data_IF_633048526390
#
_entry.id   IF_633048526390
#
_cell.length_a   1.000
_cell.length_b   1.000
_cell.length_c   1.000
_cell.angle_alpha   90.00
_cell.angle_beta   90.00
_cell.angle_gamma   90.00
#
_symmetry.space_group_name_H-M   'P 1'
#
loop_
_entity.id
_entity.type
_entity.pdbx_description
1 polymer ?
#
# COMPACT_ATOMS: atom_id res chain seq x y z
N UNK A 1 11.59 20.66 -12.07
CA UNK A 1 11.60 18.78 -12.10
C UNK A 1 10.71 18.54 -11.33
N UNK A 2 9.74 17.56 -10.93
CA UNK A 2 9.00 17.67 -9.56
C UNK A 2 9.33 16.08 -9.53
N UNK A 3 10.26 15.39 -8.79
CA UNK A 3 10.22 13.88 -8.01
C UNK A 3 8.78 14.08 -7.43
N UNK A 4 7.95 13.04 -8.13
CA UNK A 4 6.68 12.48 -7.46
C UNK A 4 7.30 11.50 -6.34
N UNK A 5 6.63 11.56 -4.70
CA UNK A 5 6.60 10.80 -3.97
C UNK A 5 5.43 10.02 -4.03
N UNK A 6 5.51 8.35 -3.26
CA UNK A 6 3.79 8.54 -2.77
C UNK A 6 4.50 7.66 -1.19
N UNK A 7 2.94 7.66 -0.43
CA UNK A 7 3.64 6.90 0.62
C UNK A 7 2.14 6.07 0.87
N UNK A 8 2.56 4.87 1.22
CA UNK A 8 1.77 3.63 1.96
C UNK A 8 1.98 3.82 2.78
N UNK A 9 1.18 3.70 4.62
CA UNK A 9 1.47 3.08 5.73
C UNK A 9 0.02 3.03 6.27
N UNK A 10 0.12 1.23 5.95
CA UNK A 10 -0.97 0.68 6.53
C UNK A 10 -1.10 0.55 8.57
N UNK A 11 -1.75 1.50 9.05
CA UNK A 11 -1.88 0.85 10.90
C UNK A 11 -2.49 -0.58 10.79
N UNK A 12 -1.84 -1.24 11.74
CA UNK A 12 -1.87 -2.74 12.37
C UNK A 12 -2.05 -2.67 13.64
N UNK A 13 -3.49 -2.82 13.57
CA UNK A 13 -4.18 -3.16 15.15
C UNK A 13 -3.42 -4.18 16.24
N UNK A 14 -2.73 -4.82 15.46
CA UNK A 14 -1.75 -6.25 16.37
C UNK A 14 -0.53 -6.00 16.76
N UNK A 15 0.02 -5.71 17.94
CA UNK A 15 0.84 -5.93 18.39
C UNK A 15 2.51 -7.07 17.75
N UNK A 16 3.56 -6.67 17.65
CA UNK A 16 4.45 -7.72 17.03
C UNK A 16 4.78 -8.71 18.17
N UNK A 17 3.91 -8.76 18.60
CA UNK A 17 3.77 -10.48 19.44
C UNK A 17 2.51 -11.29 19.86
N UNK A 18 1.89 -10.30 19.56
CA UNK A 18 0.63 -10.73 20.02
C UNK A 18 -0.44 -10.73 18.77
N UNK A 19 -0.88 -12.10 18.55
CA UNK A 19 -1.98 -12.50 17.54
C UNK A 19 -3.00 -11.55 17.60
N UNK A 20 -3.74 -11.14 16.64
CA UNK A 20 -4.87 -10.06 16.60
C UNK A 20 -5.20 -9.22 17.54
N UNK A 21 -4.87 -8.28 17.20
CA UNK A 21 -5.84 -7.19 18.33
C UNK A 21 -4.92 -6.49 19.57
N UNK A 22 -3.64 -6.26 19.66
CA UNK A 22 -2.47 -6.04 19.94
C UNK A 22 -2.34 -4.32 20.87
N UNK A 23 -2.57 -3.48 19.36
CA UNK A 23 -2.81 -2.25 19.98
C UNK A 23 -4.49 -1.38 21.03
N UNK A 24 -5.35 -1.84 20.25
CA UNK A 24 -6.71 -1.89 20.55
C UNK A 24 -6.96 -1.87 21.92
N UNK A 25 -6.65 -3.51 22.08
CA UNK A 25 -7.09 -3.78 23.38
C UNK A 25 -5.95 -2.92 24.89
N UNK A 26 -4.87 -2.28 24.59
CA UNK A 26 -4.25 -1.36 25.48
C UNK A 26 -4.99 -0.14 25.07
N UNK A 27 -5.88 0.43 24.21
CA UNK A 27 -6.83 1.58 24.37
C UNK A 27 -5.65 2.84 23.18
N UNK A 28 -4.69 2.59 22.67
CA UNK A 28 -4.04 2.44 21.17
C UNK A 28 -4.62 2.37 20.01
N UNK A 29 -4.51 3.53 19.27
CA UNK A 29 -5.11 4.26 18.11
C UNK A 29 -3.65 3.81 17.16
N UNK A 30 -3.78 3.02 16.46
CA UNK A 30 -2.94 2.07 15.84
C UNK A 30 -2.77 3.15 13.79
N UNK A 31 -4.04 3.58 13.70
CA UNK A 31 -3.84 4.48 12.96
C UNK A 31 -3.59 5.93 13.00
N UNK A 32 -3.23 6.22 14.16
CA UNK A 32 -2.47 8.00 14.72
C UNK A 32 -1.15 7.71 14.12
N UNK A 33 -0.06 6.14 14.70
CA UNK A 33 0.84 6.02 14.30
C UNK A 33 1.18 6.14 13.15
N UNK A 34 0.39 5.64 12.15
CA UNK A 34 0.39 5.15 10.34
C UNK A 34 0.25 6.89 9.85
N UNK A 35 -0.76 7.37 10.30
CA UNK A 35 -1.19 8.78 9.76
C UNK A 35 0.47 9.30 10.02
N UNK A 36 0.79 9.49 11.45
CA UNK A 36 2.23 10.43 11.45
C UNK A 36 3.13 9.98 10.79
N UNK A 37 3.38 8.86 10.63
CA UNK A 37 4.50 8.56 9.65
C UNK A 37 4.44 9.16 8.80
N UNK A 38 3.25 8.79 8.13
CA UNK A 38 2.92 9.77 6.79
C UNK A 38 3.33 10.74 6.49
N UNK A 39 2.44 11.71 7.62
CA UNK A 39 3.12 12.79 7.83
C UNK A 39 4.23 13.60 8.15
N UNK A 40 5.11 12.73 8.54
CA UNK A 40 6.74 12.85 8.80
C UNK A 40 6.82 12.47 7.86
N UNK A 41 6.84 11.44 6.55
CA UNK A 41 7.63 11.20 5.52
C UNK A 41 7.41 12.12 4.77
N UNK A 42 6.05 12.77 4.84
CA UNK A 42 5.62 13.77 3.52
C UNK A 42 7.05 15.37 4.19
N UNK A 43 7.34 15.51 5.59
CA UNK A 43 7.88 16.75 5.94
C UNK A 43 9.16 16.51 5.48
N UNK A 44 9.83 14.80 6.10
CA UNK A 44 10.94 14.53 5.56
C UNK A 44 11.82 14.61 3.92
N UNK A 45 10.73 15.04 2.96
CA UNK A 45 10.44 15.08 1.66
C UNK A 45 11.12 16.18 1.40
N UNK A 46 10.43 17.26 2.04
CA UNK A 46 10.68 18.53 1.73
C UNK A 46 11.92 19.12 2.16
N UNK A 47 12.68 18.39 2.80
CA UNK A 47 13.57 18.78 3.12
C UNK A 47 14.79 18.13 2.33
N UNK A 48 14.51 17.00 1.44
CA UNK A 48 15.76 16.58 0.76
C UNK A 48 15.49 17.94 -0.62
N UNK A 49 16.57 17.83 -1.63
CA UNK A 49 16.49 18.04 -2.97
C UNK A 49 15.17 17.51 -3.65
N UNK A 50 14.63 18.35 -4.53
CA UNK A 50 13.77 18.22 -5.47
C UNK A 50 13.72 17.00 -6.58
N UNK A 51 15.27 16.91 -7.06
CA UNK A 51 15.52 16.17 -7.91
C UNK A 51 16.15 14.81 -7.50
N UNK A 52 16.21 14.70 -6.09
CA UNK A 52 17.00 13.68 -5.60
C UNK A 52 16.46 13.05 -4.07
N UNK A 53 15.20 12.51 -3.91
CA UNK A 53 14.28 12.37 -2.83
C UNK A 53 14.88 10.40 -2.25
N UNK A 54 16.21 10.89 -1.49
CA UNK A 54 16.06 9.42 -0.52
C UNK A 54 14.63 8.59 0.06
N UNK A 55 14.76 7.98 -0.17
CA UNK A 55 13.75 6.93 0.47
C UNK A 55 13.64 6.69 2.16
N UNK A 56 15.09 6.04 1.78
CA UNK A 56 15.62 5.64 3.37
C UNK A 56 15.88 6.22 4.04
N UNK A 57 16.46 8.27 3.71
CA UNK A 57 16.43 8.89 4.74
C UNK A 57 15.09 9.56 4.61
N UNK A 58 14.33 9.57 4.35
CA UNK A 58 12.89 9.92 4.89
C UNK A 58 12.31 8.68 5.22
N UNK A 59 12.57 8.01 5.51
CA UNK A 59 11.95 6.99 6.42
C UNK A 59 12.54 6.97 7.82
N UNK A 60 14.23 7.08 7.78
CA UNK A 60 14.88 7.65 9.43
C UNK A 60 14.55 8.36 9.50
N UNK A 61 13.86 9.89 9.67
CA UNK A 61 13.63 10.92 8.98
C UNK A 61 12.26 10.91 10.24
N UNK A 62 11.37 10.30 9.59
CA UNK A 62 9.95 10.13 9.60
C UNK A 62 9.71 9.42 10.98
N UNK A 63 10.09 8.01 10.95
CA UNK A 63 10.76 7.09 11.71
C UNK A 63 11.07 7.45 13.18
N UNK A 64 12.02 8.44 13.38
CA UNK A 64 12.34 9.31 14.22
C UNK A 64 11.87 10.42 14.79
N UNK A 65 11.02 11.17 14.17
CA UNK A 65 9.68 12.15 14.76
C UNK A 65 8.56 11.35 15.18
N UNK A 66 8.21 10.31 14.80
CA UNK A 66 6.61 9.62 14.82
C UNK A 66 7.06 9.26 16.99
N UNK A 67 6.43 9.88 17.25
CA UNK A 67 6.52 9.11 19.23
C UNK A 67 5.07 8.55 19.39
N UNK A 68 4.11 9.09 18.35
CA UNK A 68 2.59 8.17 18.59
C UNK A 68 2.74 6.98 19.13
N UNK A 69 2.22 5.99 19.95
CA UNK A 69 2.43 4.85 20.08
C UNK A 69 1.39 4.11 19.26
N UNK A 70 2.10 2.58 18.73
CA UNK A 70 1.72 2.30 17.48
C UNK A 70 2.39 1.10 16.75
N UNK A 71 2.02 0.70 15.58
CA UNK A 71 2.96 0.12 14.32
C UNK A 71 2.11 0.27 13.41
N UNK A 72 3.38 0.52 12.23
CA UNK A 72 2.53 0.43 10.69
C UNK A 72 3.82 -0.32 9.66
N UNK A 73 3.17 -1.17 8.73
CA UNK A 73 3.66 -1.33 7.53
C UNK A 73 3.59 -0.01 6.65
N UNK A 74 5.07 0.27 5.60
CA UNK A 74 5.29 1.53 5.34
C UNK A 74 6.25 1.24 4.47
N UNK A 75 5.56 1.67 3.09
CA UNK A 75 6.12 1.68 1.57
C UNK A 75 6.23 2.72 1.07
N UNK A 76 7.51 3.16 0.71
CA UNK A 76 7.75 5.06 -0.11
C UNK A 76 8.34 4.87 -1.09
N UNK A 77 7.66 5.36 -2.04
CA UNK A 77 8.55 5.29 -3.41
C UNK A 77 8.49 6.79 -3.91
N UNK A 78 9.66 6.58 -4.68
CA UNK A 78 10.17 7.85 -5.35
C UNK A 78 10.36 7.72 -6.75
N UNK A 79 10.26 8.86 -7.53
CA UNK A 79 10.68 8.84 -8.51
C UNK A 79 11.77 9.33 -8.90
N UNK A 80 13.34 9.28 -8.73
CA UNK A 80 14.56 10.13 -9.23
C UNK A 80 14.88 10.35 -10.65
N UNK A 81 15.44 11.10 -10.93
CA UNK A 81 16.20 11.92 -11.95
C UNK A 81 16.59 10.19 -13.03
N UNK A 82 16.51 10.25 -13.93
CA UNK A 82 17.63 9.05 -15.01
C UNK A 82 16.26 8.31 -14.83
N UNK A 83 14.73 7.91 -14.95
CA UNK A 83 13.85 7.16 -14.53
C UNK A 83 14.18 5.97 -13.31
N UNK A 84 14.56 6.42 -12.43
CA UNK A 84 14.78 5.38 -11.63
C UNK A 84 13.89 5.20 -10.57
N UNK A 85 13.17 4.97 -10.39
CA UNK A 85 11.70 4.33 -9.40
C UNK A 85 12.72 3.70 -7.83
N UNK A 86 12.88 4.59 -6.71
CA UNK A 86 13.96 4.01 -5.58
C UNK A 86 12.36 4.03 -4.97
N UNK A 87 12.31 2.99 -3.91
CA UNK A 87 11.51 2.76 -2.86
C UNK A 87 12.45 1.85 -1.50
N UNK A 88 11.48 2.13 -0.33
CA UNK A 88 12.08 1.03 1.08
C UNK A 88 10.47 0.66 1.46
N UNK A 89 10.39 -0.67 1.97
CA UNK A 89 9.46 -0.70 2.07
C UNK A 89 9.55 -1.61 3.46
N UNK A 90 8.90 -2.02 4.30
CA UNK A 90 8.78 -2.41 5.99
C UNK A 90 7.62 -3.23 5.84
N UNK A 91 7.05 -4.40 5.46
CA UNK A 91 5.99 -4.83 5.75
C UNK A 91 5.76 -5.66 4.58
N UNK A 92 4.26 -5.62 4.43
CA UNK A 92 3.63 -6.22 3.31
C UNK A 92 2.95 -5.70 2.05
N UNK A 93 3.00 -4.41 2.15
CA UNK A 93 2.33 -3.09 1.51
C UNK A 93 3.13 -3.85 0.07
N UNK A 94 3.00 -3.05 -1.29
CA UNK A 94 3.59 -4.00 -2.43
C UNK A 94 3.33 -2.69 -3.60
N UNK A 95 4.22 -2.77 -4.61
CA UNK A 95 4.21 -2.15 -6.17
C UNK A 95 4.79 -3.18 -6.76
N UNK A 96 4.19 -2.91 -7.98
CA UNK A 96 4.28 -3.57 -9.27
C UNK A 96 4.73 -2.40 -10.63
N UNK A 97 5.26 -2.93 -11.41
CA UNK A 97 5.64 -1.87 -12.44
C UNK A 97 5.18 -2.83 -14.06
N UNK A 98 4.24 -2.05 -14.52
CA UNK A 98 3.05 -2.82 -15.78
C UNK A 98 4.15 -2.24 -17.02
N UNK A 99 4.58 -2.94 -18.26
CA UNK A 99 4.52 -2.20 -19.47
C UNK A 99 4.09 -2.74 -20.21
N UNK A 100 3.96 -1.84 -21.52
CA UNK A 100 2.94 -2.67 -22.52
C UNK A 100 1.96 -4.10 -22.38
N UNK A 101 1.58 -4.11 -21.16
CA UNK A 101 0.40 -5.58 -21.16
C UNK A 101 1.30 -6.35 -20.23
N UNK A 102 2.23 -6.36 -19.62
CA UNK A 102 3.54 -7.17 -18.99
C UNK A 102 3.86 -6.80 -17.35
N UNK A 103 3.93 -7.58 -16.56
CA UNK A 103 4.69 -7.18 -15.45
C UNK A 103 5.94 -7.12 -15.35
N UNK A 104 6.75 -5.94 -15.44
CA UNK A 104 8.11 -6.05 -15.18
C UNK A 104 8.84 -6.03 -13.93
N UNK A 105 8.04 -5.86 -12.93
CA UNK A 105 8.65 -5.84 -11.78
C UNK A 105 7.54 -6.26 -10.95
N UNK A 106 7.89 -6.93 -9.28
CA UNK A 106 6.99 -7.13 -9.00
C UNK A 106 7.83 -6.57 -7.36
N UNK A 107 7.53 -5.84 -6.06
CA UNK A 107 8.11 -5.58 -4.86
C UNK A 107 8.27 -7.03 -4.17
N UNK A 108 9.10 -7.04 -3.51
CA UNK A 108 8.97 -8.42 -2.06
C UNK A 108 8.66 -7.79 -0.89
N UNK A 109 8.05 -8.79 -0.74
CA UNK A 109 7.39 -8.39 0.82
C UNK A 109 8.08 -8.95 1.92
N UNK A 110 7.99 -8.20 3.40
CA UNK A 110 8.54 -9.20 4.89
C UNK A 110 7.61 -9.59 5.46
N UNK A 111 7.59 -10.78 5.77
CA UNK A 111 6.52 -11.90 6.90
C UNK A 111 7.61 -12.42 7.54
N UNK A 112 7.30 -12.29 9.17
CA UNK A 112 7.70 -13.16 10.06
C UNK A 112 6.92 -14.52 9.82
N UNK A 113 5.73 -14.61 9.57
CA UNK A 113 4.70 -15.60 9.40
C UNK A 113 3.25 -15.33 8.64
N UNK A 114 2.41 -15.93 8.20
CA UNK A 114 1.80 -15.56 7.43
C UNK A 114 0.45 -15.03 7.69
N UNK A 115 0.32 -13.76 7.59
CA UNK A 115 -0.33 -12.30 8.14
C UNK A 115 0.05 -11.86 9.03
N UNK A 116 1.33 -11.67 9.00
CA UNK A 116 2.13 -11.49 10.29
C UNK A 116 3.28 -10.85 9.46
N UNK A 117 3.32 -9.60 8.86
CA UNK A 117 4.54 -8.69 8.73
C UNK A 117 5.27 -7.98 9.13
N UNK A 118 6.25 -7.70 8.74
CA UNK A 118 7.23 -6.53 9.61
C UNK A 118 6.56 -5.30 9.72
N UNK A 119 6.80 -4.68 10.73
CA UNK A 119 5.87 -3.34 11.32
C UNK A 119 7.26 -2.51 12.08
N UNK A 120 7.22 -1.12 11.09
CA UNK A 120 7.52 0.14 12.04
C UNK A 120 7.16 0.48 13.17
N UNK A 121 7.34 0.69 14.15
CA UNK A 121 6.57 1.27 16.04
C UNK A 121 7.70 2.03 16.69
N UNK A 122 7.29 2.03 17.94
CA UNK A 122 7.94 2.67 19.21
C UNK A 122 8.16 0.96 19.88
N UNK A 123 7.87 -0.26 20.11
CA UNK A 123 7.63 -1.47 20.49
C UNK A 123 8.69 -1.97 20.28
N UNK A 124 9.70 -2.08 21.60
CA UNK A 124 11.01 -3.44 21.22
C UNK A 124 11.45 -4.12 19.66
N UNK A 125 10.06 -4.83 19.56
CA UNK A 125 10.11 -5.97 18.83
C UNK A 125 9.71 -5.47 17.35
N UNK A 126 9.15 -4.27 17.14
CA UNK A 126 8.48 -3.62 15.77
C UNK A 126 9.92 -3.44 15.08
N UNK A 127 10.35 -3.64 14.02
CA UNK A 127 11.27 -3.37 12.89
C UNK A 127 11.66 -1.89 12.97
N UNK A 128 13.25 -1.76 12.80
CA UNK A 128 13.76 -0.21 12.64
C UNK A 128 14.02 0.20 11.40
N UNK A 129 13.71 0.83 10.94
CA UNK A 129 14.59 1.41 9.08
C UNK A 129 15.16 0.80 8.44
N UNK A 130 16.47 0.53 8.94
CA UNK A 130 17.60 -0.55 8.61
C UNK A 130 17.24 -1.82 8.24
N UNK A 131 15.95 -2.48 8.62
CA UNK A 131 15.69 -3.26 8.13
C UNK A 131 14.68 -3.54 7.09
N UNK A 132 14.55 -1.98 6.26
CA UNK A 132 13.96 -1.99 5.19
C UNK A 132 14.69 -2.50 4.14
N UNK A 133 13.20 -2.92 2.87
CA UNK A 133 13.99 -3.50 1.72
C UNK A 133 14.37 -2.08 0.98
N UNK A 134 15.45 -2.12 0.55
CA UNK A 134 15.81 -0.70 -0.98
C UNK A 134 15.32 -1.37 -2.01
N UNK A 135 14.80 -0.60 -2.59
CA UNK A 135 14.30 -1.50 -3.91
C UNK A 135 14.50 -0.07 -5.02
N UNK A 136 15.26 -0.46 -6.01
CA UNK A 136 15.73 0.46 -6.89
C UNK A 136 15.62 -0.25 -8.78
N UNK A 137 14.31 0.35 -9.12
CA UNK A 137 13.52 0.01 -10.87
C UNK A 137 13.80 0.56 -11.89
N UNK A 138 14.39 0.67 -12.77
CA UNK A 138 14.54 1.39 -13.99
C UNK A 138 13.00 1.50 -14.70
N UNK A 139 12.35 2.72 -14.92
CA UNK A 139 11.00 2.99 -15.57
C UNK A 139 11.21 3.64 -16.82
N UNK A 140 10.18 3.38 -17.66
CA UNK A 140 10.15 3.93 -18.84
C UNK A 140 9.07 4.67 -19.66
N UNK A 141 8.55 5.88 -19.88
CA UNK A 141 7.58 5.98 -20.68
C UNK A 141 6.86 5.61 -20.62
N UNK A 142 5.67 5.44 -20.58
CA UNK A 142 4.35 4.50 -21.14
C UNK A 142 3.92 3.12 -19.54
N UNK A 143 5.36 3.32 -18.79
CA UNK A 143 4.82 2.14 -17.39
C UNK A 143 3.83 2.95 -16.66
N UNK A 144 3.54 2.13 -15.94
CA UNK A 144 2.09 1.88 -15.18
C UNK A 144 2.33 1.13 -14.03
N UNK A 145 2.61 2.14 -12.94
CA UNK A 145 3.02 1.88 -11.19
C UNK A 145 1.59 1.25 -10.73
N UNK A 146 1.85 0.36 -9.76
CA UNK A 146 0.49 0.24 -9.27
C UNK A 146 0.96 -0.62 -7.50
N UNK A 147 0.85 0.32 -6.93
CA UNK A 147 1.01 0.15 -5.03
C UNK A 147 0.00 0.36 -4.44
N UNK A 148 0.09 -0.09 -3.33
CA UNK A 148 -1.00 -0.91 -2.40
C UNK A 148 -1.06 -1.43 -1.23
N UNK A 149 -1.79 -1.63 -0.36
CA UNK A 149 -2.00 -2.32 0.95
C UNK A 149 -2.44 -3.89 -0.05
N UNK A 150 -1.70 -4.58 1.21
CA UNK A 150 -2.53 -6.79 1.44
C UNK A 150 -3.89 -6.13 1.24
N UNK A 151 -4.62 -5.45 1.11
CA UNK A 151 -6.17 -4.99 1.20
C UNK A 151 -6.48 -5.42 -0.19
N UNK A 152 -5.18 -4.66 -1.37
CA UNK A 152 -5.61 -5.24 -2.69
C UNK A 152 -4.93 -6.67 -2.53
N UNK A 153 -3.64 -6.92 -2.82
CA UNK A 153 -2.89 -7.80 -3.54
C UNK A 153 -3.49 -9.09 -1.95
N UNK A 154 -3.86 -8.78 -1.10
CA UNK A 154 -4.49 -10.69 -0.45
C UNK A 154 -5.94 -10.94 -1.28
N UNK A 155 -6.91 -9.75 -2.04
CA UNK A 155 -8.06 -9.96 -3.08
C UNK A 155 -7.83 -10.23 -4.07
N UNK A 156 -7.24 -9.78 -4.76
CA UNK A 156 -6.72 -9.58 -6.51
C UNK A 156 -5.40 -10.31 -6.64
N UNK A 157 -5.71 -11.25 -7.29
CA UNK A 157 -4.21 -12.17 -8.63
C UNK A 157 -3.98 -11.19 -8.89
N UNK A 158 -2.78 -11.55 -9.25
CA UNK A 158 -1.58 -10.47 -10.44
C UNK A 158 -2.31 -10.03 -11.76
N UNK A 159 -2.54 -11.00 -12.26
CA UNK A 159 -3.01 -11.69 -13.55
C UNK A 159 -4.59 -10.44 -13.75
N UNK A 160 -5.47 -10.16 -12.39
CA UNK A 160 -6.48 -9.56 -12.24
C UNK A 160 -5.93 -7.84 -12.45
N UNK A 161 -5.11 -7.68 -11.95
CA UNK A 161 -4.29 -6.39 -11.14
C UNK A 161 -3.80 -5.91 -12.55
N UNK A 162 -2.99 -7.00 -13.66
CA UNK A 162 -2.31 -6.59 -14.66
C UNK A 162 -3.64 -6.68 -16.27
N UNK A 163 -4.99 -7.26 -16.15
CA UNK A 163 -5.72 -7.31 -16.93
C UNK A 163 -6.76 -5.42 -16.94
N UNK A 164 -6.96 -4.88 -15.59
CA UNK A 164 -7.35 -4.41 -15.61
C UNK A 164 -6.30 -2.77 -15.91
N UNK A 165 -4.98 -2.92 -15.26
CA UNK A 165 -3.69 -1.87 -15.93
C UNK A 165 -3.88 -2.14 -17.42
N UNK A 166 -3.98 -2.88 -17.91
CA UNK A 166 -3.83 -3.50 -19.87
C UNK A 166 -4.69 -2.56 -20.42
N UNK A 167 -6.13 -2.84 -19.76
CA UNK A 167 -7.48 -2.43 -20.25
C UNK A 167 -7.39 -0.76 -20.45
N UNK A 168 -6.91 -0.61 -19.06
CA UNK A 168 -6.55 1.14 -18.80
C UNK A 168 -5.96 1.83 -19.79
N UNK A 169 -4.54 0.97 -20.13
CA UNK A 169 -3.35 1.35 -21.19
C UNK A 169 -4.24 1.00 -22.78
N UNK A 170 -4.84 0.25 -22.96
CA UNK A 170 -5.14 0.11 -24.36
C UNK A 170 -6.22 1.02 -24.59
N UNK A 171 -7.47 1.30 -23.58
CA UNK A 171 -8.47 2.31 -23.78
C UNK A 171 -7.83 3.78 -23.54
N UNK A 172 -6.74 4.20 -23.38
CA UNK A 172 -5.90 4.75 -22.64
C UNK A 172 -6.93 5.81 -21.56
N UNK A 173 -7.06 5.34 -20.71
CA UNK A 173 -7.87 5.44 -19.51
C UNK A 173 -6.99 6.50 -18.58
N UNK A 174 -7.83 7.39 -17.71
CA UNK A 174 -6.04 8.11 -16.48
C UNK A 174 -6.60 7.42 -15.68
N UNK A 175 -5.49 7.60 -15.02
CA UNK A 175 -5.14 6.66 -13.71
C UNK A 175 -6.21 6.48 -12.72
N UNK A 176 -6.98 7.37 -12.77
CA UNK A 176 -8.76 7.34 -11.64
C UNK A 176 -9.11 5.96 -12.15
N UNK A 177 -9.48 6.30 -12.96
CA UNK A 177 -10.49 4.95 -13.60
C UNK A 177 -9.83 3.71 -13.16
N UNK A 178 -8.43 3.41 -13.63
CA UNK A 178 -7.91 2.38 -13.37
C UNK A 178 -8.05 2.30 -11.88
N UNK A 179 -7.40 2.92 -10.98
CA UNK A 179 -7.56 2.84 -9.73
C UNK A 179 -9.09 2.64 -8.83
N UNK A 180 -9.88 3.38 -9.69
CA UNK A 180 -11.29 3.03 -9.09
C UNK A 180 -11.79 0.89 -9.34
N UNK A 181 -11.71 1.05 -10.55
CA UNK A 181 -12.00 -0.09 -11.22
C UNK A 181 -11.30 -1.17 -10.56
N UNK A 182 -9.86 -1.36 -10.20
CA UNK A 182 -9.28 -1.97 -9.22
C UNK A 182 -9.83 -2.17 -7.71
N UNK A 183 -9.91 -0.49 -7.20
CA UNK A 183 -10.33 -0.95 -5.79
C UNK A 183 -11.62 -1.26 -5.44
N UNK A 184 -12.12 -1.12 -6.65
CA UNK A 184 -13.88 -1.76 -6.54
C UNK A 184 -14.12 -3.44 -6.85
N UNK A 185 -13.24 -3.70 -7.38
CA UNK A 185 -12.96 -5.51 -7.82
C UNK A 185 -11.90 -5.59 -6.51
N UNK A 186 -11.41 -5.11 -6.07
CA UNK A 186 -10.73 -5.32 -4.56
C UNK A 186 -12.05 -5.54 -3.25
N UNK A 187 -12.44 -4.69 -3.53
CA UNK A 187 -13.38 -4.40 -2.57
C UNK A 187 -14.36 -5.78 -2.25
N UNK A 188 -14.61 -5.53 -3.83
CA UNK A 188 -16.29 -6.79 -4.05
C UNK A 188 -15.70 -7.94 -3.39
N UNK A 189 -14.53 -8.46 -4.04
CA UNK A 189 -14.03 -9.64 -3.69
C UNK A 189 -13.47 -9.86 -2.21
N UNK A 190 -13.20 -8.83 -1.80
CA UNK A 190 -13.11 -8.73 -0.03
C UNK A 190 -13.96 -9.49 0.82
N UNK A 191 -15.25 -9.14 0.14
CA UNK A 191 -16.85 -9.39 0.84
C UNK A 191 -17.53 -10.87 0.42
N UNK A 192 -16.31 -11.32 -0.95
CA UNK A 192 -17.37 -12.43 -1.32
C UNK A 192 -16.50 -14.05 -0.48
N UNK A 193 -17.62 -14.58 0.13
CA UNK A 193 -17.19 -15.62 1.38
C UNK A 193 -16.76 -16.79 -0.09
N UNK A 194 -17.11 -17.15 -0.97
CA UNK A 194 -16.51 -18.19 -1.84
C UNK A 194 -15.29 -17.97 -3.02
N UNK A 195 -15.14 -16.41 -2.69
CA UNK A 195 -13.74 -15.77 -3.46
C UNK A 195 -12.65 -16.82 -3.66
N UNK A 196 -12.53 -17.29 -4.61
CA UNK A 196 -10.54 -18.09 -4.20
C UNK A 196 -9.96 -16.30 -4.55
N UNK A 197 -8.92 -16.90 -3.55
CA UNK A 197 -7.96 -15.03 -3.18
C UNK A 197 -6.83 -15.59 -3.33
N UNK A 198 -5.65 -14.90 -3.05
CA UNK A 198 -4.55 -15.01 -2.89
C UNK A 198 -3.93 -15.25 -1.30
N UNK A 199 -4.64 -14.48 -0.71
CA UNK A 199 -4.84 -14.51 0.55
C UNK A 199 -5.70 -16.40 0.91
N UNK A 200 -6.68 -16.49 0.51
CA UNK A 200 -6.99 -17.99 0.94
C UNK A 200 -6.05 -18.83 0.75
N UNK A 201 -5.52 -18.74 -0.90
CA UNK A 201 -4.39 -19.72 -1.12
C UNK A 201 -3.12 -20.13 0.04
N UNK A 202 -2.84 -18.47 0.63
CA UNK A 202 -1.30 -18.33 1.01
C UNK A 202 -1.97 -19.22 1.96
N UNK A 203 -2.95 -18.62 3.23
CA UNK A 203 -3.75 -19.31 4.10
C UNK A 203 -3.62 -21.06 4.18
N UNK A 204 -3.97 -21.32 3.22
CA UNK A 204 -4.52 -23.38 3.24
C UNK A 204 -2.52 -23.85 3.07
N UNK A 205 -1.67 -22.52 2.55
CA UNK A 205 -0.49 -23.02 2.32
C UNK A 205 0.03 -22.82 4.11
N UNK A 206 -0.65 -22.00 4.51
CA UNK A 206 0.09 -21.96 6.01
C UNK A 206 -0.66 -22.90 6.96
N UNK A 207 -0.80 -23.71 7.01
CA UNK A 207 -2.22 -25.03 7.15
C UNK A 207 -3.17 -23.90 8.04
N UNK A 208 -3.51 -22.82 7.63
CA UNK A 208 -4.73 -21.75 8.25
C UNK A 208 -5.83 -22.28 7.37
N UNK A 209 -7.26 -22.55 7.87
CA UNK A 209 -8.06 -22.88 6.81
C UNK A 209 -9.10 -21.45 6.42
N UNK A 210 -8.73 -20.57 6.14
CA UNK A 210 -9.52 -19.14 5.77
C UNK A 210 -9.87 -19.31 4.48
N UNK A 211 -11.25 -19.18 4.01
CA UNK A 211 -12.18 -19.53 3.06
C UNK A 211 -12.63 -18.06 2.64
N UNK A 212 -12.25 -17.94 1.37
CA UNK A 212 -12.98 -16.57 0.70
C UNK A 212 -12.09 -15.32 0.96
N UNK A 213 -12.90 -13.84 0.16
CA UNK A 213 -12.37 -12.74 0.60
C UNK A 213 -12.02 -12.36 1.72
N UNK A 214 -10.52 -11.87 1.77
CA UNK A 214 -9.97 -10.72 3.34
C UNK A 214 -11.09 -9.38 3.28
N UNK A 215 -11.70 -9.60 3.89
CA UNK A 215 -12.47 -7.69 4.26
C UNK A 215 -10.68 -7.35 4.87
N UNK A 216 -10.79 -6.07 4.55
CA UNK A 216 -9.25 -5.26 5.23
C UNK A 216 -9.51 -3.91 4.42
N UNK A 217 -8.82 -2.89 5.17
CA UNK A 217 -8.65 -1.41 4.87
C UNK A 217 -8.04 -1.77 3.05
N UNK A 218 -8.63 -1.23 2.23
CA UNK A 218 -7.90 -1.29 0.59
C UNK A 218 -7.75 -0.09 0.60
N UNK A 219 -5.75 0.07 0.07
CA UNK A 219 -5.25 1.38 -0.32
C UNK A 219 -4.82 1.33 -2.07
N UNK A 220 -5.45 1.93 -2.80
CA UNK A 220 -4.54 1.75 -4.59
C UNK A 220 -3.88 3.33 -4.59
N UNK A 221 -2.94 2.67 -5.39
CA UNK A 221 -2.48 4.28 -6.05
C UNK A 221 -1.96 3.54 -7.24
N UNK A 222 -1.86 4.31 -8.76
CA UNK A 222 -1.56 4.30 -9.65
C UNK A 222 -1.14 5.43 -10.24
N UNK A 223 -0.05 5.28 -10.91
CA UNK A 223 0.85 6.21 -11.15
C UNK A 223 1.31 6.00 -12.88
N UNK A 224 1.07 6.67 -13.66
CA UNK A 224 1.51 6.69 -15.19
C UNK A 224 2.92 7.28 -15.30
N UNK A 225 3.60 6.75 -16.26
CA UNK A 225 5.66 7.46 -16.61
C UNK A 225 4.98 8.07 -17.40
N UNK A 226 4.43 9.38 -17.82
CA UNK A 226 4.24 9.87 -19.14
C UNK A 226 5.57 10.86 -19.92
N UNK A 227 6.68 10.39 -19.40
CA UNK A 227 8.05 10.83 -19.96
C UNK A 227 8.84 11.60 -18.93
N UNK A 228 9.72 12.78 -19.11
CA UNK A 228 10.77 13.01 -18.80
C UNK A 228 10.27 14.71 -17.61
N UNK A 229 9.24 14.56 -17.92
CA UNK A 229 8.30 15.91 -17.70
C UNK A 229 6.84 15.86 -17.03
N UNK A 230 6.49 14.70 -16.80
CA UNK A 230 5.10 14.54 -15.90
C UNK A 230 4.65 13.39 -15.54
N UNK A 231 3.97 13.19 -14.17
CA UNK A 231 3.71 12.30 -13.63
C UNK A 231 2.14 12.37 -12.76
N UNK A 232 1.43 11.59 -13.11
CA UNK A 232 -0.21 11.87 -13.16
C UNK A 232 -0.59 11.15 -11.75
N UNK A 233 -0.89 11.75 -10.72
CA UNK A 233 -1.34 10.64 -9.38
C UNK A 233 -2.83 10.33 -9.31
N UNK A 234 -3.14 9.54 -8.43
CA UNK A 234 -4.44 9.63 -7.72
C UNK A 234 -4.14 8.59 -6.54
N UNK A 235 -5.10 8.77 -5.10
CA UNK A 235 -4.60 7.99 -3.95
C UNK A 235 -6.43 7.81 -3.93
N UNK A 236 -6.73 6.32 -4.26
CA UNK A 236 -7.92 5.86 -3.26
C UNK A 236 -7.73 5.05 -2.48
N UNK A 237 -8.17 5.15 -0.75
CA UNK A 237 -8.10 4.64 -0.01
C UNK A 237 -9.64 4.43 0.63
N UNK A 238 -10.04 2.91 0.43
CA UNK A 238 -10.99 2.53 1.21
C UNK A 238 -10.71 2.27 2.06
N UNK A 239 -12.19 2.20 3.06
CA UNK A 239 -12.05 1.60 4.54
C UNK A 239 -13.19 0.56 4.87
N UNK A 240 -13.20 -0.86 5.25
CA UNK A 240 -13.75 -1.91 5.18
C UNK A 240 -14.72 -1.41 6.53
N UNK A 241 -15.39 -0.51 6.90
CA UNK A 241 -16.27 -0.26 7.98
C UNK A 241 -17.82 -0.38 7.81
N UNK A 242 -18.53 -1.04 8.47
CA UNK A 242 -19.64 -1.12 8.79
C UNK A 242 -19.86 -1.27 10.42
N UNK A 243 -20.51 -0.55 11.14
CA UNK A 243 -20.92 -0.99 12.64
C UNK A 243 -22.29 -1.20 13.01
N UNK A 244 -22.95 -1.88 13.13
CA UNK A 244 -24.38 -2.65 13.16
C UNK A 244 -25.17 -1.99 14.26
N UNK A 245 -25.54 -0.40 14.06
CA UNK A 245 -26.41 -0.22 15.23
C UNK A 245 -27.47 0.99 14.12
N UNK A 246 -28.56 0.65 14.01
CA UNK A 246 -29.66 1.10 12.47
C UNK A 246 -29.96 2.36 12.57
N UNK A 247 -29.93 3.08 11.81
CA UNK A 247 -31.46 3.66 11.14
C UNK A 247 -31.34 3.34 9.48
N UNK A 248 -32.51 3.67 8.98
CA UNK A 248 -32.94 3.71 7.61
C UNK A 248 -32.37 4.82 6.91
N UNK A 249 -31.24 4.85 6.13
CA UNK A 249 -31.40 5.68 5.10
C UNK A 249 -30.26 5.36 3.95
N UNK A 250 -30.66 5.45 2.44
CA UNK A 250 -29.88 5.48 1.87
C UNK A 250 -27.97 6.00 1.44
N UNK A 251 -27.71 5.46 0.61
CA UNK A 251 -26.05 5.53 -0.20
C UNK A 251 -24.95 5.80 1.47
N UNK A 252 -24.41 4.21 1.12
CA UNK A 252 -23.19 4.09 1.49
C UNK A 252 -21.97 4.84 0.23
N UNK A 253 -21.91 6.08 0.90
CA UNK A 253 -20.75 7.10 -0.11
C UNK A 253 -19.59 6.68 0.22
N UNK A 254 -18.85 6.62 -1.37
CA UNK A 254 -18.06 6.57 -1.93
C UNK A 254 -16.92 8.05 -1.27
N UNK A 255 -16.13 8.27 -0.57
CA UNK A 255 -15.03 8.84 -0.25
C UNK A 255 -13.93 9.35 -1.25
N UNK A 256 -13.88 10.54 -2.07
CA UNK A 256 -12.95 10.32 -2.92
C UNK A 256 -11.38 11.30 -1.97
N UNK A 257 -11.17 11.00 -1.83
CA UNK A 257 -9.84 12.05 -1.11
C UNK A 257 -9.04 12.74 -2.24
N UNK A 258 -8.62 13.60 -2.66
CA UNK A 258 -8.01 14.73 -3.33
C UNK A 258 -6.89 14.90 -2.31
#
# INVERSE_FOLDING_TARGET
MKCGSFYIAKDRASKPQDGVGGWSKHGVDAGLYAAKLINNSLLATLTQPLTQVDPMKVLDEAFSKTKAQGSSTVCIITLQEGNMLHAVNVGDSRFMVIRRGEIIYKSPIQLHSFNFPYQLGNSANCAKPRQAQVIKVRVEAGDVIIAGTDGLFDNLFELQILATASKGIEQDLGAEEMVWEMAQLAYQTSRDKAAVTPFMEASKRAGRFRDGGKGDDITVIVSRILGAYEVFFMVVNLKASYSLKGHNNNNGGFKRCL
#
